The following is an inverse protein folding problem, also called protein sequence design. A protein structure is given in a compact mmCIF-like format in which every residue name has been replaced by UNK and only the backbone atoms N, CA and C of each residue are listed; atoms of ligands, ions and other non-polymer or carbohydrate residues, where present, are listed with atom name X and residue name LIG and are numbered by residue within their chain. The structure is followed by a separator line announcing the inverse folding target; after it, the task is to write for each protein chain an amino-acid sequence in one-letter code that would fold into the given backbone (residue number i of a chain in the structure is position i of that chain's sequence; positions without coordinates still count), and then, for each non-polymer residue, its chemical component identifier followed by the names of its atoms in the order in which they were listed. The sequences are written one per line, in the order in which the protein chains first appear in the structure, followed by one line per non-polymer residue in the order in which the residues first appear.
data_IF_302941720843
#
_entry.id   IF_302941720843
#
_cell.length_a   1.000
_cell.length_b   1.000
_cell.length_c   1.000
_cell.angle_alpha   90.00
_cell.angle_beta   90.00
_cell.angle_gamma   90.00
#
_symmetry.space_group_name_H-M   'P 1'
#
loop_
_entity.id
_entity.type
_entity.pdbx_description
1 polymer ?
#
# COMPACT_ATOMS: atom_id res chain seq x y z
N UNK A 1 12.78 10.30 -5.14
CA UNK A 1 12.84 9.64 -3.62
C UNK A 1 11.95 7.66 -3.86
N UNK A 2 12.64 6.49 -3.17
CA UNK A 2 12.46 5.31 -3.54
C UNK A 2 12.65 4.56 -2.10
N UNK A 3 11.78 3.98 -1.53
CA UNK A 3 11.98 3.59 -0.55
C UNK A 3 11.75 2.03 -1.18
N UNK A 4 12.66 1.44 -0.36
CA UNK A 4 12.69 -0.48 -0.82
C UNK A 4 12.40 -1.24 0.70
N UNK A 5 12.13 -0.45 1.53
CA UNK A 5 11.67 -0.68 2.90
C UNK A 5 10.84 0.15 3.75
N UNK A 6 9.59 -0.28 4.29
CA UNK A 6 8.35 0.54 4.62
C UNK A 6 9.20 1.28 6.23
N UNK A 7 8.69 2.98 5.72
CA UNK A 7 9.04 3.82 6.99
C UNK A 7 9.06 3.41 8.13
N UNK A 8 9.54 4.21 9.32
CA UNK A 8 9.13 4.00 10.85
C UNK A 8 7.76 4.18 11.07
N UNK A 9 7.13 5.04 10.17
CA UNK A 9 5.58 6.48 10.28
C UNK A 9 5.24 7.12 8.93
N UNK A 10 4.51 7.39 9.12
CA UNK A 10 4.01 8.23 8.08
C UNK A 10 4.88 9.91 8.29
N UNK A 11 5.12 10.70 9.07
CA UNK A 11 5.66 11.05 9.42
C UNK A 11 7.21 11.11 8.92
N UNK A 12 7.92 10.01 9.08
CA UNK A 12 9.14 9.60 8.39
C UNK A 12 9.21 9.91 6.76
N UNK A 13 7.96 8.87 6.52
CA UNK A 13 7.58 9.55 4.90
C UNK A 13 7.69 10.33 4.33
N UNK A 14 6.36 11.05 4.87
CA UNK A 14 6.52 12.73 4.29
C UNK A 14 7.47 13.26 4.59
N UNK A 15 8.47 13.38 5.69
CA UNK A 15 9.66 14.19 5.67
C UNK A 15 10.63 13.65 4.69
N UNK A 16 10.94 12.57 4.33
CA UNK A 16 11.41 11.78 3.29
C UNK A 16 11.78 12.02 2.01
N UNK A 17 9.91 12.00 1.62
CA UNK A 17 9.76 12.09 0.43
C UNK A 17 9.76 14.00 -0.19
N UNK A 18 9.41 14.67 1.03
CA UNK A 18 9.76 16.15 1.11
C UNK A 18 10.69 16.40 0.43
N UNK A 19 12.12 15.43 0.09
CA UNK A 19 13.42 16.08 -0.09
C UNK A 19 13.62 16.07 -1.57
N UNK A 20 12.28 15.65 -2.70
CA UNK A 20 12.03 15.06 -3.55
C UNK A 20 11.76 16.63 -4.15
N UNK A 21 12.03 16.58 -5.63
CA UNK A 21 11.94 17.63 -6.68
C UNK A 21 11.46 19.44 -5.72
N UNK A 22 12.51 19.58 -4.66
CA UNK A 22 12.89 21.17 -4.23
C UNK A 22 13.19 21.85 -5.09
N UNK A 23 13.68 21.83 -6.36
CA UNK A 23 13.70 22.61 -7.33
C UNK A 23 12.51 23.02 -7.93
N UNK A 24 10.92 22.63 -7.62
CA UNK A 24 9.98 22.60 -8.40
C UNK A 24 9.72 21.75 -9.50
N UNK A 25 10.75 20.65 -9.96
CA UNK A 25 10.04 20.34 -11.12
C UNK A 25 9.73 19.14 -10.63
N UNK A 26 9.12 18.45 -11.74
CA UNK A 26 8.16 16.99 -11.30
C UNK A 26 9.40 15.85 -10.56
N UNK A 27 9.00 15.43 -9.77
CA UNK A 27 9.60 14.00 -9.03
C UNK A 27 8.58 13.43 -8.26
N UNK A 28 9.04 11.77 -8.63
CA UNK A 28 8.24 10.93 -8.29
C UNK A 28 8.85 10.19 -6.59
N UNK A 29 8.11 9.39 -5.56
CA UNK A 29 8.31 9.07 -4.89
C UNK A 29 7.66 7.32 -5.06
N UNK A 30 8.22 6.81 -5.00
CA UNK A 30 7.93 5.03 -4.84
C UNK A 30 7.96 4.37 -3.51
N UNK A 31 7.40 3.76 -3.11
CA UNK A 31 7.49 2.76 -1.89
C UNK A 31 6.84 1.22 -2.27
N UNK A 32 7.73 0.28 -2.07
CA UNK A 32 7.91 -1.14 -1.91
C UNK A 32 7.37 -1.12 -0.74
N UNK A 33 6.16 -2.46 0.18
CA UNK A 33 5.54 -3.01 0.75
C UNK A 33 5.36 -4.34 0.72
N UNK A 34 5.66 -5.11 1.47
CA UNK A 34 4.80 -6.09 1.57
C UNK A 34 4.25 -6.68 2.90
N UNK A 35 3.64 -7.99 2.73
CA UNK A 35 3.34 -8.68 4.22
C UNK A 35 5.03 -9.14 4.89
N UNK A 36 5.86 -9.30 4.16
CA UNK A 36 7.34 -9.90 4.87
C UNK A 36 7.66 -8.24 6.02
N UNK A 37 7.52 -7.34 5.27
CA UNK A 37 8.42 -6.01 5.68
C UNK A 37 7.52 -5.84 7.17
N UNK A 38 6.14 -5.81 7.27
CA UNK A 38 5.06 -5.50 7.77
C UNK A 38 5.00 -6.07 9.33
N UNK A 39 5.25 -7.55 8.56
CA UNK A 39 5.82 -8.98 9.95
C UNK A 39 6.98 -8.29 10.63
N UNK A 40 8.08 -8.14 10.05
CA UNK A 40 9.10 -8.04 10.42
C UNK A 40 9.65 -6.29 11.22
N UNK A 41 8.64 -5.66 11.19
CA UNK A 41 8.62 -4.26 11.41
C UNK A 41 7.49 -4.16 13.09
N UNK A 42 6.92 -5.30 12.57
CA UNK A 42 5.64 -5.68 14.06
C UNK A 42 6.66 -6.18 14.76
N UNK A 43 7.64 -7.60 14.51
CA UNK A 43 8.80 -8.05 15.23
C UNK A 43 9.40 -7.09 16.00
N UNK A 44 10.05 -6.06 15.23
CA UNK A 44 11.09 -5.29 15.95
C UNK A 44 10.67 -4.06 16.65
N UNK A 45 9.26 -3.90 16.50
CA UNK A 45 8.59 -2.94 17.47
C UNK A 45 8.49 -3.95 19.08
N UNK A 46 8.26 -5.72 18.92
CA UNK A 46 7.56 -6.67 19.83
C UNK A 46 9.03 -6.26 20.84
N UNK A 47 10.19 -6.62 20.07
CA UNK A 47 11.65 -6.70 20.43
C UNK A 47 12.20 -5.99 21.06
N UNK A 48 11.87 -4.47 20.69
CA UNK A 48 12.54 -2.99 21.58
C UNK A 48 12.61 -3.00 22.46
N UNK A 49 13.50 -2.65 23.80
CA UNK A 49 13.53 -2.68 25.24
C UNK A 49 12.42 -1.24 25.81
N UNK A 50 11.42 -1.38 25.42
CA UNK A 50 10.71 -0.39 25.33
C UNK A 50 9.37 -0.78 26.66
N UNK A 51 8.57 0.50 27.28
CA UNK A 51 7.87 0.50 28.03
C UNK A 51 6.11 -0.29 26.85
N UNK A 52 5.46 -0.91 27.69
CA UNK A 52 4.42 -1.25 26.56
C UNK A 52 3.47 -0.23 26.12
N UNK A 53 3.35 1.33 26.69
CA UNK A 53 2.97 1.97 25.97
C UNK A 53 3.73 2.48 25.24
N UNK A 54 4.87 2.40 25.16
CA UNK A 54 5.73 2.77 23.71
C UNK A 54 5.78 2.40 22.75
N UNK A 55 5.66 0.29 22.80
CA UNK A 55 5.55 0.09 22.13
C UNK A 55 3.84 0.07 21.16
N UNK A 56 2.94 0.65 22.47
CA UNK A 56 1.50 0.35 21.62
C UNK A 56 1.74 1.61 20.76
N UNK A 57 1.96 3.27 20.85
CA UNK A 57 2.37 3.86 19.63
C UNK A 57 3.39 3.73 18.92
N UNK A 58 4.23 3.01 18.45
CA UNK A 58 4.53 2.30 17.47
C UNK A 58 4.37 1.45 16.60
N UNK A 59 2.99 0.44 16.97
CA UNK A 59 2.38 -0.02 16.59
C UNK A 59 1.77 0.67 15.86
N UNK A 60 0.62 1.71 16.73
CA UNK A 60 -0.34 2.43 15.86
C UNK A 60 0.33 3.39 15.04
N UNK A 61 1.69 3.72 15.01
CA UNK A 61 2.45 4.68 13.76
C UNK A 61 2.37 3.79 12.64
N UNK A 62 2.94 2.42 12.99
CA UNK A 62 2.82 1.14 11.78
C UNK A 62 1.49 1.46 11.15
N UNK A 63 0.94 0.84 11.68
CA UNK A 63 -0.62 0.83 11.50
C UNK A 63 -1.00 2.14 10.88
N UNK A 64 -1.27 2.95 10.96
CA UNK A 64 -1.46 4.12 10.24
C UNK A 64 -0.70 4.18 8.78
N UNK A 65 0.70 3.95 8.83
CA UNK A 65 1.19 3.92 7.66
C UNK A 65 0.95 2.74 6.55
N UNK A 66 0.60 1.65 7.49
CA UNK A 66 -0.17 0.65 6.54
C UNK A 66 -1.44 1.01 6.10
N UNK A 67 -2.22 1.54 6.64
CA UNK A 67 -2.94 2.04 6.19
C UNK A 67 -2.96 3.25 4.77
N UNK A 68 -2.49 4.35 5.01
CA UNK A 68 -1.76 5.07 4.09
C UNK A 68 -1.19 3.93 2.79
N UNK A 69 -0.78 2.87 2.62
CA UNK A 69 -0.30 2.11 1.50
C UNK A 69 -1.46 1.34 1.27
N UNK A 70 -2.06 0.97 1.65
CA UNK A 70 -3.67 0.16 1.59
C UNK A 70 -5.15 0.67 1.18
N UNK A 71 -4.71 2.09 0.99
CA UNK A 71 -5.62 3.15 1.08
C UNK A 71 -6.16 3.24 -0.54
N UNK A 72 -7.36 3.20 -0.95
CA UNK A 72 -8.22 3.54 -1.98
C UNK A 72 -8.27 4.76 -2.63
N UNK A 73 -7.93 5.55 -1.52
CA UNK A 73 -8.43 6.90 -1.60
C UNK A 73 -7.18 7.95 -2.15
N UNK A 74 -6.98 9.05 -2.54
CA UNK A 74 -6.22 9.74 -2.89
C UNK A 74 -4.84 9.84 -2.26
N UNK A 75 -3.35 9.37 -2.29
CA UNK A 75 -1.98 9.33 -1.39
C UNK A 75 -2.36 11.05 -0.87
N UNK A 76 -2.50 11.75 -1.71
CA UNK A 76 -1.86 13.64 -1.01
C UNK A 76 -3.47 14.01 0.33
N UNK A 77 -4.52 13.28 -0.38
CA UNK A 77 -5.83 13.56 0.29
C UNK A 77 -5.29 12.93 1.95
N UNK A 78 -5.05 12.04 1.97
CA UNK A 78 -4.44 11.09 3.25
C UNK A 78 -3.46 12.02 3.42
N UNK A 79 -1.97 11.80 3.02
CA UNK A 79 -1.44 12.68 3.69
C UNK A 79 -1.33 14.10 4.11
N UNK A 80 -2.04 14.85 3.55
CA UNK A 80 -2.49 16.14 4.30
C UNK A 80 -3.30 16.30 5.51
N UNK A 81 -4.46 15.16 5.10
CA UNK A 81 -5.49 14.89 6.38
C UNK A 81 -4.92 14.49 7.60
N UNK A 82 -3.50 13.63 7.77
CA UNK A 82 -3.01 13.17 9.06
C UNK A 82 -2.60 14.48 9.28
N UNK A 83 -2.29 15.43 8.88
CA UNK A 83 -1.57 16.66 9.24
C UNK A 83 -2.17 17.45 9.73
N UNK A 84 -3.92 17.56 9.80
CA UNK A 84 -5.09 18.34 9.61
C UNK A 84 -5.31 19.16 8.62
N UNK A 85 -4.63 18.97 7.44
CA UNK A 85 -4.79 19.90 6.26
C UNK A 85 -6.20 19.28 5.28
N UNK A 86 -7.07 19.78 4.41
CA UNK A 86 -7.97 19.52 3.78
C UNK A 86 -7.79 19.49 2.07
N UNK A 87 -7.98 18.56 1.25
CA UNK A 87 -7.40 18.50 0.22
C UNK A 87 -8.49 17.89 -0.70
N UNK A 88 -8.76 18.31 -2.14
CA UNK A 88 -9.24 17.39 -3.15
C UNK A 88 -8.27 16.89 -3.67
N UNK A 89 -8.64 15.74 -4.51
CA UNK A 89 -8.47 14.22 -5.16
C UNK A 89 -7.02 15.13 -5.82
N UNK A 90 -5.87 14.49 -5.98
CA UNK A 90 -4.28 15.16 -6.46
C UNK A 90 -4.28 15.14 -8.31
N UNK A 91 -5.72 14.10 -8.76
CA UNK A 91 -5.10 13.97 -10.07
C UNK A 91 -3.82 13.44 -10.55
N UNK A 92 -2.95 13.00 -9.56
CA UNK A 92 -1.39 12.54 -9.78
C UNK A 92 -0.66 11.94 -8.79
N UNK A 93 -1.37 11.18 -7.74
CA UNK A 93 -1.05 10.08 -7.20
C UNK A 93 -1.55 8.20 -7.74
N UNK A 94 -0.32 7.23 -7.65
CA UNK A 94 -1.32 5.83 -8.12
C UNK A 94 -2.48 5.91 -7.92
N UNK A 95 -3.28 6.39 -6.66
CA UNK A 95 -4.92 5.68 -6.55
C UNK A 95 -5.64 6.72 -7.51
N UNK A 96 -5.00 8.33 -7.97
CA UNK A 96 -5.84 9.05 -8.89
C UNK A 96 -5.41 8.81 -10.68
N UNK A 97 -4.40 7.64 -10.48
CA UNK A 97 -3.95 7.33 -11.70
C UNK A 97 -4.62 6.15 -12.15
N UNK A 98 -4.68 5.45 -11.27
CA UNK A 98 -4.97 3.69 -11.97
C UNK A 98 -6.67 3.95 -11.60
N UNK A 99 -7.05 3.37 -12.77
CA UNK A 99 -8.40 3.49 -13.18
C UNK A 99 -9.66 2.04 -12.84
N UNK A 100 -8.55 1.59 -12.08
CA UNK A 100 -9.24 0.30 -11.40
C UNK A 100 -10.50 0.80 -10.91
N UNK A 101 -11.77 -0.31 -11.57
CA UNK A 101 -13.00 0.48 -10.47
C UNK A 101 -12.92 -0.40 -9.03
N UNK A 102 -14.02 0.71 -8.45
CA UNK A 102 -13.47 0.34 -7.05
C UNK A 102 -14.84 -0.34 -6.97
N UNK A 103 -15.13 -1.88 -6.04
CA UNK A 103 -16.40 -2.37 -5.72
C UNK A 103 -16.95 -1.39 -4.79
N UNK A 104 -18.23 -1.72 -5.19
CA UNK A 104 -19.07 -1.61 -3.54
C UNK A 104 -18.79 -2.63 -2.59
N UNK A 105 -18.25 -2.13 -1.46
CA UNK A 105 -18.08 -3.26 -0.12
C UNK A 105 -19.00 -3.12 0.89
N UNK A 106 -20.20 -2.62 0.75
CA UNK A 106 -21.08 -1.80 2.53
C UNK A 106 -21.41 -3.35 2.67
N UNK A 107 -21.51 -4.29 2.07
CA UNK A 107 -22.02 -5.98 2.14
C UNK A 107 -20.78 -6.52 3.07
N UNK A 108 -19.85 -6.67 2.32
CA UNK A 108 -18.88 -6.98 3.18
C UNK A 108 -17.99 -6.27 4.65
N UNK A 109 -18.34 -5.23 4.46
CA UNK A 109 -18.35 -4.25 5.53
C UNK A 109 -18.75 -4.24 6.45
N UNK A 110 -19.76 -4.63 6.52
CA UNK A 110 -21.39 -5.57 7.40
C UNK A 110 -20.61 -6.32 8.08
N UNK A 111 -20.86 -7.19 7.47
CA UNK A 111 -20.47 -8.84 7.59
C UNK A 111 -18.95 -8.78 8.59
N UNK A 112 -18.12 -8.01 8.26
CA UNK A 112 -17.07 -7.68 8.99
C UNK A 112 -17.27 -7.11 10.43
N UNK A 113 -18.12 -6.06 10.49
CA UNK A 113 -18.33 -5.34 11.50
C UNK A 113 -18.98 -6.04 12.26
N UNK A 114 -20.17 -7.72 11.75
CA UNK A 114 -20.57 -8.22 12.75
C UNK A 114 -20.09 -9.32 13.80
N UNK A 115 -19.10 -9.73 12.61
CA UNK A 115 -17.62 -10.59 13.58
C UNK A 115 -16.98 -9.60 14.32
N UNK A 116 -16.65 -8.60 14.32
CA UNK A 116 -15.74 -7.72 15.24
C UNK A 116 -16.56 -6.93 16.45
N UNK A 117 -17.73 -7.27 16.22
CA UNK A 117 -18.79 -6.48 17.49
C UNK A 117 -19.09 -8.26 18.22
N UNK A 118 -19.32 -9.07 17.92
CA UNK A 118 -19.68 -10.44 17.96
C UNK A 118 -18.80 -10.77 19.04
N UNK A 119 -17.33 -10.79 18.79
CA UNK A 119 -16.04 -11.00 19.20
C UNK A 119 -15.44 -9.87 20.28
N UNK A 120 -16.64 -8.54 20.40
CA UNK A 120 -16.62 -7.89 21.65
C UNK A 120 -15.26 -6.86 21.74
N UNK A 121 -14.71 -6.53 20.08
CA UNK A 121 -13.76 -5.45 19.80
C UNK A 121 -12.38 -5.79 20.36
N UNK A 122 -11.67 -6.95 20.32
CA UNK A 122 -11.07 -7.58 21.03
C UNK A 122 -9.71 -7.92 20.44
N UNK A 123 -9.94 -8.32 19.25
CA UNK A 123 -9.27 -9.20 18.14
C UNK A 123 -8.54 -8.39 16.95
N UNK A 124 -7.63 -8.99 16.62
CA UNK A 124 -7.11 -8.29 15.17
C UNK A 124 -7.76 -8.69 13.99
N UNK A 125 -7.10 -8.58 12.80
CA UNK A 125 -7.65 -9.14 11.82
C UNK A 125 -7.62 -10.23 11.07
N UNK A 126 -6.44 -10.97 11.32
CA UNK A 126 -6.48 -12.66 11.61
C UNK A 126 -7.21 -13.39 12.02
N UNK A 127 -7.54 -13.02 13.36
CA UNK A 127 -8.49 -13.71 14.13
C UNK A 127 -10.23 -13.68 13.63
N UNK A 128 -10.63 -12.40 13.16
CA UNK A 128 -11.75 -11.90 12.52
C UNK A 128 -11.78 -12.60 11.24
N UNK A 129 -10.79 -12.82 10.42
CA UNK A 129 -10.88 -13.91 9.06
C UNK A 129 -10.88 -15.20 9.20
N UNK A 130 -10.70 -15.69 10.31
CA UNK A 130 -10.19 -16.98 10.92
C UNK A 130 -12.02 -17.16 11.41
N UNK A 131 -12.63 -16.27 11.96
CA UNK A 131 -13.96 -16.76 12.75
C UNK A 131 -14.81 -16.48 10.82
N UNK A 132 -14.81 -15.31 10.48
CA UNK A 132 -15.55 -15.36 9.33
C UNK A 132 -15.45 -16.38 7.73
N UNK A 133 -14.14 -17.62 7.99
CA UNK A 133 -13.51 -18.48 7.24
C UNK A 133 -14.72 -19.67 7.46
N UNK A 134 -14.66 -19.34 8.89
CA UNK A 134 -15.02 -21.18 9.99
C UNK A 134 -13.63 -21.84 10.33
N UNK A 135 -12.95 -21.45 10.44
CA UNK A 135 -11.79 -21.83 11.05
C UNK A 135 -11.66 -21.84 12.39
N UNK A 136 -11.61 -23.45 12.81
CA UNK A 136 -11.71 -23.90 14.22
C UNK A 136 -9.89 -24.02 15.09
N UNK A 137 -9.36 -23.08 15.07
CA UNK A 137 -8.36 -22.07 15.79
C UNK A 137 -8.35 -22.99 16.87
N UNK A 138 -7.73 -23.34 17.62
CA UNK A 138 -7.09 -23.49 19.47
C UNK A 138 -7.66 -21.89 20.21
N UNK A 139 -7.87 -20.65 19.43
CA UNK A 139 -8.31 -19.23 20.03
C UNK A 139 -9.95 -19.25 19.90
N UNK A 140 -9.82 -19.83 18.77
CA UNK A 140 -11.27 -19.63 18.14
C UNK A 140 -12.09 -20.98 19.13
N UNK A 141 -11.89 -21.82 19.17
CA UNK A 141 -12.65 -22.36 20.40
C UNK A 141 -12.65 -22.67 21.59
N UNK A 142 -11.60 -21.85 21.79
CA UNK A 142 -10.99 -21.43 23.63
C UNK A 142 -12.09 -19.88 24.07
N UNK A 143 -12.53 -19.47 22.67
CA UNK A 143 -13.37 -18.12 23.06
C UNK A 143 -15.00 -18.50 22.69
N UNK A 144 -15.08 -19.86 22.22
CA UNK A 144 -16.58 -20.44 21.78
C UNK A 144 -16.86 -19.41 20.63
N UNK A 145 -16.05 -18.91 19.95
CA UNK A 145 -16.50 -18.22 18.84
C UNK A 145 -16.72 -19.00 17.39
N UNK A 146 -16.46 -20.16 17.66
CA UNK A 146 -16.97 -20.98 16.48
C UNK A 146 -18.77 -21.47 16.68
N UNK A 147 -19.23 -20.89 18.01
CA UNK A 147 -20.83 -20.65 17.61
C UNK A 147 -21.24 -19.32 17.47
N UNK A 148 -20.64 -18.26 17.12
CA UNK A 148 -21.02 -17.27 16.36
C UNK A 148 -21.80 -17.45 15.48
N UNK A 149 -22.81 -16.03 15.19
CA UNK A 149 -23.61 -16.03 14.01
C UNK A 149 -22.40 -16.01 12.70
N UNK A 150 -21.41 -15.07 13.12
CA UNK A 150 -20.55 -14.76 12.15
C UNK A 150 -19.30 -15.53 11.87
N UNK A 151 -19.68 -16.83 12.40
CA UNK A 151 -18.93 -17.85 11.93
C UNK A 151 -19.04 -18.75 10.95
N UNK A 152 -18.22 -18.63 9.76
CA UNK A 152 -18.21 -19.31 8.33
C UNK A 152 -19.11 -18.38 7.36
N UNK A 153 -19.39 -17.06 7.86
CA UNK A 153 -20.44 -16.40 6.93
C UNK A 153 -19.31 -15.83 5.82
N UNK A 154 -18.24 -15.57 5.72
CA UNK A 154 -17.18 -14.79 4.49
C UNK A 154 -16.97 -15.70 4.25
N UNK A 155 -17.47 -17.19 4.05
CA UNK A 155 -16.64 -18.61 2.65
C UNK A 155 -16.80 -18.16 0.86
N UNK A 156 -17.59 -16.90 0.96
CA UNK A 156 -17.63 -16.70 -0.46
C UNK A 156 -16.10 -15.79 -0.79
N UNK A 157 -15.63 -15.31 0.06
CA UNK A 157 -14.00 -14.66 -0.37
C UNK A 157 -13.31 -15.32 0.38
N UNK A 158 -12.01 -15.42 -0.54
CA UNK A 158 -10.79 -16.05 -0.01
C UNK A 158 -10.39 -15.25 1.23
N UNK A 159 -9.36 -15.68 2.10
CA UNK A 159 -8.31 -15.14 3.25
C UNK A 159 -8.10 -13.55 2.61
N UNK A 160 -7.08 -13.86 1.78
CA UNK A 160 -6.51 -12.22 0.78
C UNK A 160 -7.61 -11.26 0.71
N UNK A 161 -9.03 -11.15 0.57
CA UNK A 161 -9.58 -10.56 0.14
C UNK A 161 -10.34 -10.23 1.71
N UNK A 162 -10.85 -10.36 2.26
CA UNK A 162 -11.05 -10.35 3.67
C UNK A 162 -9.51 -9.83 4.64
N UNK A 163 -8.59 -9.66 4.28
CA UNK A 163 -7.34 -8.66 4.77
C UNK A 163 -7.08 -7.74 4.14
N UNK A 164 -7.35 -7.77 2.69
CA UNK A 164 -7.39 -6.29 1.96
C UNK A 164 -8.30 -5.88 2.19
N UNK A 165 -10.05 -5.97 2.72
CA UNK A 165 -10.65 -5.44 3.19
C UNK A 165 -10.89 -4.56 3.93
N UNK A 166 -10.52 -5.64 5.58
CA UNK A 166 -10.00 -5.43 6.45
C UNK A 166 -8.96 -3.82 6.96
N UNK A 167 -8.02 -4.18 5.75
CA UNK A 167 -7.12 -3.25 5.74
C UNK A 167 -7.58 -1.44 5.47
N UNK A 168 -8.63 -1.71 4.11
CA UNK A 168 -8.92 -0.78 4.00
C UNK A 168 -9.72 -0.08 4.59
N UNK A 169 -10.86 -0.80 5.38
CA UNK A 169 -11.52 -0.01 6.57
C UNK A 169 -10.63 0.46 7.39
N UNK A 170 -9.72 -0.14 8.23
CA UNK A 170 -8.78 0.94 8.82
C UNK A 170 -8.29 1.92 7.99
N UNK A 171 -7.27 1.81 7.35
CA UNK A 171 -6.82 3.02 6.25
C UNK A 171 -8.13 4.10 5.88
N UNK A 172 -9.80 3.56 5.71
CA UNK A 172 -10.91 4.51 5.77
C UNK A 172 -11.30 5.26 6.43
N UNK A 173 -10.93 5.00 8.21
CA UNK A 173 -11.38 5.51 9.65
C UNK A 173 -12.21 4.46 9.98
N UNK A 174 -13.35 3.83 8.85
CA UNK A 174 -14.18 2.93 9.63
C UNK A 174 -14.29 1.77 10.68
N UNK A 175 -12.47 1.00 10.56
CA UNK A 175 -12.23 0.24 11.83
C UNK A 175 -10.85 1.62 12.44
N UNK A 176 -10.91 1.71 13.79
CA UNK A 176 -9.85 1.71 14.84
C UNK A 176 -9.07 0.61 14.99
N UNK A 177 -7.81 0.93 15.46
CA UNK A 177 -7.14 -0.32 16.34
C UNK A 177 -7.24 0.21 17.92
N UNK A 178 -7.72 -0.81 18.80
CA UNK A 178 -7.80 -0.44 20.56
C UNK A 178 -6.86 0.28 20.76
N UNK A 179 -7.04 1.51 21.34
CA UNK A 179 -6.12 2.06 22.32
C UNK A 179 -5.86 1.72 23.33
N UNK A 180 -7.19 0.58 23.69
CA UNK A 180 -6.98 0.07 25.42
C UNK A 180 -5.66 -1.03 25.21
N UNK A 181 -5.05 -1.38 24.11
CA UNK A 181 -3.92 -1.77 24.31
C UNK A 181 -3.63 -3.43 24.06
N UNK A 182 -4.39 -4.13 23.47
CA UNK A 182 -4.40 -5.84 23.07
C UNK A 182 -3.91 -5.71 21.78
N UNK A 183 -4.06 -4.96 20.96
CA UNK A 183 -3.80 -4.39 19.10
C UNK A 183 -5.23 -5.01 18.70
N UNK A 184 -6.60 -4.46 18.75
CA UNK A 184 -8.09 -5.49 18.89
C UNK A 184 -8.40 -4.46 17.64
N UNK A 185 -9.41 -5.05 16.74
CA UNK A 185 -10.07 -3.96 15.83
C UNK A 185 -11.26 -3.85 16.67
N UNK A 186 -11.80 -2.27 16.55
CA UNK A 186 -12.57 -1.74 16.92
C UNK A 186 -13.31 -1.04 15.68
N UNK A 187 -14.81 -0.46 15.98
CA UNK A 187 -15.70 0.10 15.17
C UNK A 187 -15.41 1.13 15.57
N UNK A 188 -14.80 2.27 14.42
CA UNK A 188 -14.80 3.69 14.41
C UNK A 188 -16.20 4.26 14.25
N UNK A 189 -16.51 5.69 14.82
CA UNK A 189 -18.13 6.16 14.63
C UNK A 189 -18.61 6.01 13.16
N UNK A 190 -17.52 6.51 12.29
CA UNK A 190 -17.57 6.49 10.95
C UNK A 190 -17.77 4.87 10.12
N UNK A 191 -17.32 4.15 10.89
CA UNK A 191 -17.83 2.94 10.48
C UNK A 191 -19.72 2.58 10.73
N UNK A 192 -20.10 3.30 12.44
CA UNK A 192 -21.36 3.09 12.35
C UNK A 192 -21.95 3.51 11.67
N UNK A 193 -21.86 4.82 11.09
CA UNK A 193 -22.37 5.90 9.75
C UNK A 193 -22.66 4.72 8.97
N UNK A 194 -21.36 3.70 8.70
CA UNK A 194 -21.67 3.12 7.18
C UNK A 194 -22.91 1.77 7.17
N UNK A 195 -22.52 1.28 8.61
CA UNK A 195 -23.46 0.14 9.44
C UNK A 195 -25.13 0.62 9.14
N UNK A 196 -25.17 1.80 9.37
CA UNK A 196 -26.57 2.65 9.37
C UNK A 196 -26.95 2.88 7.93
N UNK A 197 -26.19 3.04 6.72
CA UNK A 197 -26.30 2.95 5.12
C UNK A 197 -25.61 5.16 5.13
N UNK A 198 -25.51 5.50 6.23
CA UNK A 198 -25.01 6.95 5.83
C UNK A 198 -24.07 7.21 5.40
N UNK A 199 -23.05 6.43 5.07
CA UNK A 199 -21.72 6.74 4.51
C UNK A 199 -21.59 5.39 3.13
N UNK A 200 -20.98 5.67 2.17
CA UNK A 200 -20.82 4.36 1.25
C UNK A 200 -19.58 4.18 1.29
N UNK A 201 -18.94 2.69 1.26
CA UNK A 201 -17.93 2.33 1.27
C UNK A 201 -17.24 1.78 0.39
N UNK A 202 -16.73 2.36 -0.63
CA UNK A 202 -15.92 1.29 -1.53
C UNK A 202 -14.31 1.12 -1.35
N UNK A 203 -13.95 0.21 -2.12
CA UNK A 203 -13.02 -0.71 -1.71
C UNK A 203 -11.91 -0.77 -3.44
N UNK A 204 -11.14 -0.66 -3.48
CA UNK A 204 -9.98 -1.52 -4.34
C UNK A 204 -10.21 -2.84 -4.49
N UNK A 205 -10.93 -3.81 -5.62
CA UNK A 205 -10.84 -4.86 -5.71
C UNK A 205 -8.95 -5.49 -6.04
N UNK A 206 -8.02 -5.77 -5.44
CA UNK A 206 -7.07 -6.05 -6.00
C UNK A 206 -7.31 -7.34 -7.01
N UNK A 207 -6.73 -6.55 -8.01
CA UNK A 207 -6.84 -7.32 -9.60
C UNK A 207 -5.36 -8.15 -9.03
N UNK A 208 -5.50 -9.62 -8.83
CA UNK A 208 -4.50 -10.54 -8.94
C UNK A 208 -4.04 -9.89 -10.15
N UNK A 209 -2.92 -9.87 -9.85
CA UNK A 209 -1.48 -9.84 -10.81
C UNK A 209 -1.80 -11.47 -11.44
N UNK A 210 -2.59 -11.38 -12.83
CA UNK A 210 -2.22 -11.98 -13.70
C UNK A 210 -1.30 -12.01 -14.57
N UNK A 211 0.34 -11.68 -14.22
CA UNK A 211 0.88 -11.24 -14.86
C UNK A 211 0.44 -10.94 -16.66
N UNK A 212 0.58 -9.94 -16.64
CA UNK A 212 1.00 -9.38 -18.15
C UNK A 212 1.81 -10.05 -18.52
N UNK A 213 2.46 -11.15 -18.75
CA UNK A 213 2.96 -11.87 -20.07
C UNK A 213 2.44 -11.70 -21.32
N UNK A 214 2.03 -10.59 -21.48
CA UNK A 214 2.03 -10.05 -23.11
C UNK A 214 3.21 -9.72 -23.30
N UNK A 215 3.57 -10.97 -23.86
CA UNK A 215 5.32 -10.07 -25.02
C UNK A 215 4.73 -8.93 -25.22
N UNK A 216 5.10 -7.70 -25.41
CA UNK A 216 5.09 -6.26 -25.73
C UNK A 216 6.12 -6.61 -27.31
N UNK A 217 5.54 -7.14 -28.22
CA UNK A 217 6.75 -6.72 -29.76
C UNK A 217 6.75 -5.48 -30.14
N UNK A 218 7.70 -5.19 -30.27
CA UNK A 218 7.89 -3.47 -30.62
C UNK A 218 7.52 -3.33 -31.89
N UNK A 219 6.68 -2.35 -32.24
CA UNK A 219 5.90 -2.14 -33.59
C UNK A 219 6.84 -0.91 -34.15
N UNK A 220 7.40 -0.71 -35.35
CA UNK A 220 8.09 0.59 -35.76
C UNK A 220 7.39 1.80 -36.11
N UNK A 221 8.11 2.73 -36.13
CA UNK A 221 7.90 4.27 -36.49
C UNK A 221 6.79 5.11 -36.66
N UNK A 222 7.04 5.96 -36.42
CA UNK A 222 6.91 7.62 -37.14
C UNK A 222 7.02 8.62 -36.17
N UNK A 223 7.85 9.49 -36.02
CA UNK A 223 8.84 10.23 -37.36
C UNK A 223 9.23 11.89 -37.24
N UNK A 224 10.51 11.39 -37.27
CA UNK A 224 11.70 13.01 -37.91
C UNK A 224 11.03 14.33 -37.72
N UNK A 225 11.61 14.63 -36.51
CA UNK A 225 11.81 16.11 -36.42
C UNK A 225 13.28 16.42 -35.71
N UNK A 226 14.09 17.72 -35.65
CA UNK A 226 15.33 17.55 -35.21
C UNK A 226 15.61 17.68 -33.97
N UNK A 227 14.55 17.11 -33.18
CA UNK A 227 15.19 16.62 -31.99
C UNK A 227 15.33 14.75 -31.92
N UNK A 228 15.35 14.41 -33.04
CA UNK A 228 15.53 12.41 -33.22
C UNK A 228 16.47 12.95 -33.18
N UNK A 229 17.42 13.12 -33.74
CA UNK A 229 19.25 13.25 -34.40
C UNK A 229 19.69 12.87 -32.29
N UNK A 230 19.29 13.91 -31.65
CA UNK A 230 19.89 13.54 -30.27
C UNK A 230 19.03 12.34 -29.43
N UNK A 231 17.98 12.10 -29.44
CA UNK A 231 17.66 11.04 -28.94
C UNK A 231 18.23 9.48 -30.03
N UNK A 232 18.59 9.58 -31.20
CA UNK A 232 18.83 8.56 -32.17
C UNK A 232 20.35 8.11 -31.78
N UNK A 233 21.28 9.31 -31.54
CA UNK A 233 22.43 9.46 -31.25
C UNK A 233 22.90 8.80 -29.61
N UNK A 234 22.37 8.85 -28.95
CA UNK A 234 21.84 8.97 -27.56
C UNK A 234 21.36 7.35 -27.71
N UNK A 235 20.68 6.75 -28.42
CA UNK A 235 20.47 5.63 -28.44
C UNK A 235 21.46 4.71 -28.69
N UNK A 236 21.94 5.14 -30.25
CA UNK A 236 23.07 4.27 -30.65
C UNK A 236 24.64 3.81 -29.30
N UNK A 237 24.39 5.29 -28.65
CA UNK A 237 25.46 5.79 -27.53
C UNK A 237 25.33 4.50 -26.51
N UNK A 238 24.12 4.48 -25.90
CA UNK A 238 23.14 3.43 -25.51
C UNK A 238 23.83 2.02 -25.36
N UNK A 239 23.44 1.85 -26.59
CA UNK A 239 23.55 0.22 -27.47
C UNK A 239 25.50 -0.03 -27.50
N UNK A 240 26.04 1.12 -27.65
CA UNK A 240 27.70 0.66 -27.79
C UNK A 240 28.15 0.74 -26.53
N UNK A 241 27.81 1.88 -25.41
CA UNK A 241 28.03 1.04 -23.53
C UNK A 241 27.80 -0.28 -23.71
N UNK A 242 26.46 -0.63 -23.87
CA UNK A 242 25.75 -1.87 -23.69
C UNK A 242 27.18 -3.09 -24.36
N UNK A 243 27.56 -2.69 -25.33
CA UNK A 243 28.53 -3.92 -26.35
C UNK A 243 29.62 -4.23 -25.30
N UNK A 244 30.12 -2.69 -25.21
CA UNK A 244 31.75 -2.23 -24.20
C UNK A 244 31.62 -3.10 -23.23
N UNK A 245 30.07 -2.78 -22.36
CA UNK A 245 30.11 -4.16 -20.85
C UNK A 245 29.84 -4.83 -20.91
N UNK A 246 29.26 -5.34 -22.06
CA UNK A 246 29.09 -7.15 -22.00
C UNK A 246 30.96 -7.50 -22.47
N UNK A 247 31.67 -7.02 -23.47
CA UNK A 247 32.92 -7.58 -24.14
C UNK A 247 33.79 -7.66 -22.66
N UNK A 248 33.84 -6.50 -21.26
CA UNK A 248 34.53 -6.39 -20.39
C UNK A 248 33.92 -7.20 -19.11
N UNK A 249 32.76 -7.47 -19.38
CA UNK A 249 32.17 -8.10 -18.12
C UNK A 249 31.79 -7.27 -17.23
N UNK A 250 31.58 -6.15 -17.26
CA UNK A 250 31.44 -4.74 -16.41
C UNK A 250 29.89 -4.11 -16.17
N UNK A 251 28.91 -3.89 -15.03
CA UNK A 251 28.10 -3.11 -15.31
C UNK A 251 28.18 -1.75 -15.97
N UNK A 252 26.86 -1.30 -17.23
CA UNK A 252 27.12 -0.38 -18.49
C UNK A 252 27.40 0.98 -17.97
N UNK A 253 27.09 1.37 -16.72
CA UNK A 253 27.41 2.77 -16.13
C UNK A 253 28.65 2.84 -16.16
N UNK A 254 29.57 1.89 -15.33
CA UNK A 254 30.94 1.76 -15.27
C UNK A 254 31.75 1.82 -16.34
N UNK A 255 31.51 1.74 -17.87
CA UNK A 255 31.73 2.15 -18.91
C UNK A 255 31.67 3.55 -18.84
N UNK A 256 30.22 4.41 -18.79
CA UNK A 256 30.10 5.92 -19.17
C UNK A 256 29.16 5.89 -18.44
N UNK A 257 29.05 6.77 -17.33
CA UNK A 257 27.44 7.30 -16.92
C UNK A 257 26.66 8.01 -18.08
N UNK A 258 25.11 7.99 -17.65
CA UNK A 258 24.26 8.53 -18.29
C UNK A 258 24.24 9.71 -18.88
N UNK A 259 24.78 10.14 -18.05
CA UNK A 259 25.02 11.78 -18.07
C UNK A 259 26.04 12.15 -19.05
N UNK A 260 27.50 11.29 -18.98
CA UNK A 260 28.37 11.53 -20.08
C UNK A 260 27.49 11.02 -21.35
N UNK A 261 26.90 10.38 -21.56
CA UNK A 261 26.27 10.04 -22.86
C UNK A 261 25.46 10.65 -23.06
N UNK A 262 24.71 11.81 -22.40
CA UNK A 262 23.56 12.76 -22.94
C UNK A 262 24.62 14.08 -22.98
N UNK A 263 25.63 14.15 -22.83
CA UNK A 263 27.02 15.29 -22.64
C UNK A 263 27.05 15.10 -23.99
N UNK A 264 27.30 14.00 -24.92
CA UNK A 264 27.90 13.04 -25.98
C UNK A 264 26.89 13.58 -27.05
N UNK A 265 25.75 13.68 -26.57
CA UNK A 265 25.09 13.47 -27.62
C UNK A 265 24.49 14.86 -27.87
N UNK A 266 24.26 15.60 -26.77
CA UNK A 266 23.97 17.41 -27.42
C UNK A 266 25.19 17.99 -27.75
N UNK A 267 26.44 17.60 -28.16
CA UNK A 267 27.59 18.09 -29.06
C UNK A 267 27.99 17.52 -30.23
#
# INVERSE_FOLDING_TARGET
VFHTDLPGSLEAYYQEIGRAGRDGRAAEAHMLFGLGDIRMRRLFIDDEDAPAEHKRRAHGRLDTLIGYCETAQCRRQILLGYFGESAMPCGNCDNCLDQTPHADGEGEARIVFAAIAQTGERFGAGHIVGVLLGHETEKVLARNHHRLASFGTGVAHKKDVWQSLIRQLVAGGFLTLDSGGHGGLAIAEKGRELARGEVPFQYRVEARNRAARGKTRPTPNAAAGTEDLDTALLATLKAVRLRLARERQVPAFVIFSDRTLIDMAER
#
